data_IF_929391852766
#
_entry.id   IF_929391852766
#
_cell.length_a   1.000
_cell.length_b   1.000
_cell.length_c   1.000
_cell.angle_alpha   90.00
_cell.angle_beta   90.00
_cell.angle_gamma   90.00
#
_symmetry.space_group_name_H-M   'P 1'
#
loop_
_entity.id
_entity.type
_entity.pdbx_description
1 polymer ?
#
# COMPACT_ATOMS: atom_id res chain seq x y z
N UNK A 1 27.13 29.73 5.74
CA UNK A 1 27.37 28.38 5.46
C UNK A 1 25.50 27.49 6.25
N UNK A 2 24.98 28.17 5.69
CA UNK A 2 23.52 27.99 6.00
C UNK A 2 22.23 27.08 5.23
N UNK A 3 22.84 27.52 3.20
CA UNK A 3 22.19 27.43 2.29
C UNK A 3 21.95 25.90 2.04
N UNK A 4 23.75 25.53 2.54
CA UNK A 4 23.72 23.88 1.85
C UNK A 4 23.03 22.80 2.78
N UNK A 5 22.35 22.94 3.67
CA UNK A 5 22.01 22.03 4.63
C UNK A 5 20.13 22.12 4.09
N UNK A 6 19.43 23.41 3.58
CA UNK A 6 18.15 22.97 3.51
C UNK A 6 18.34 22.36 2.14
N UNK A 7 18.98 22.24 1.20
CA UNK A 7 19.33 21.20 0.04
C UNK A 7 18.99 19.56 0.50
N UNK A 8 19.73 19.15 1.43
CA UNK A 8 20.44 17.91 2.41
C UNK A 8 18.92 17.82 2.87
N UNK A 9 18.31 18.12 3.36
CA UNK A 9 16.65 18.15 4.08
C UNK A 9 16.01 17.78 2.46
N UNK A 10 15.77 18.64 1.86
CA UNK A 10 14.63 18.36 0.70
C UNK A 10 15.08 17.63 -0.25
N UNK A 11 16.34 16.47 0.04
CA UNK A 11 16.29 15.22 -1.16
C UNK A 11 16.15 13.70 -0.01
N UNK A 12 15.70 14.03 1.18
CA UNK A 12 15.16 13.16 2.17
C UNK A 12 14.15 13.19 2.63
N UNK A 13 13.16 14.01 1.67
CA UNK A 13 11.63 14.06 2.46
C UNK A 13 11.38 12.79 0.80
N UNK A 14 11.81 12.25 0.14
CA UNK A 14 11.28 11.25 -0.83
C UNK A 14 11.33 9.85 -0.80
N UNK A 15 11.84 9.26 0.56
CA UNK A 15 11.56 8.12 0.98
C UNK A 15 10.73 7.72 1.46
N UNK A 16 9.77 6.62 1.06
CA UNK A 16 8.26 6.20 1.70
C UNK A 16 9.27 5.28 3.25
N UNK A 17 8.37 5.44 3.60
CA UNK A 17 8.33 5.24 5.37
C UNK A 17 9.22 3.98 5.47
N UNK A 18 10.06 3.16 5.59
CA UNK A 18 10.71 1.61 5.19
C UNK A 18 9.86 0.41 6.78
N UNK A 19 9.35 1.28 7.16
CA UNK A 19 8.57 0.72 7.92
C UNK A 19 6.94 0.17 7.25
N UNK A 20 6.49 0.91 6.94
CA UNK A 20 5.42 0.73 6.04
C UNK A 20 5.60 -0.30 4.89
N UNK A 21 6.52 -0.09 3.96
CA UNK A 21 7.27 -1.32 3.52
C UNK A 21 7.23 -2.79 3.52
N UNK A 22 7.93 -2.48 4.67
CA UNK A 22 8.47 -3.79 5.46
C UNK A 22 6.56 -4.39 5.77
N UNK A 23 6.00 -3.47 6.35
CA UNK A 23 4.73 -4.09 6.78
C UNK A 23 4.10 -4.85 5.61
N UNK A 24 3.74 -3.91 4.38
CA UNK A 24 3.02 -4.61 2.98
C UNK A 24 4.19 -6.02 2.37
N UNK A 25 5.42 -5.79 2.94
CA UNK A 25 5.75 -7.28 2.20
C UNK A 25 5.56 -7.92 2.94
N UNK A 26 5.30 -8.26 4.68
CA UNK A 26 5.07 -9.35 5.12
C UNK A 26 3.66 -9.75 5.15
N UNK A 27 2.11 -8.59 4.85
CA UNK A 27 1.31 -9.03 4.91
C UNK A 27 0.91 -10.12 3.21
N UNK A 28 2.13 -9.44 2.27
CA UNK A 28 2.18 -10.42 0.73
C UNK A 28 2.81 -11.58 0.96
N UNK A 29 3.74 -11.67 2.08
CA UNK A 29 4.04 -13.21 2.30
C UNK A 29 3.60 -13.74 2.79
N UNK A 30 2.35 -13.44 3.97
CA UNK A 30 1.70 -14.01 4.52
C UNK A 30 0.64 -14.69 3.55
N UNK A 31 -0.03 -13.98 2.49
CA UNK A 31 -0.96 -14.18 1.42
C UNK A 31 -0.53 -15.39 0.42
N UNK A 32 0.66 -15.40 0.34
CA UNK A 32 1.71 -16.53 0.04
C UNK A 32 1.49 -17.75 0.56
N UNK A 33 1.74 -17.99 1.90
CA UNK A 33 1.90 -19.26 2.44
C UNK A 33 -0.15 -19.72 2.93
N UNK A 34 -0.77 -18.33 2.81
CA UNK A 34 -2.12 -19.02 2.93
C UNK A 34 -2.95 -19.94 1.61
N UNK A 35 -2.17 -19.12 0.26
CA UNK A 35 -2.08 -19.60 -0.82
C UNK A 35 -1.48 -21.10 -1.25
N UNK A 36 -0.07 -21.21 -1.01
CA UNK A 36 0.12 -22.06 -0.68
C UNK A 36 -0.58 -23.80 0.11
N UNK A 37 -0.60 -23.50 1.32
CA UNK A 37 -1.65 -23.85 1.51
C UNK A 37 -2.92 -24.53 1.45
N UNK A 38 -3.28 -23.46 1.08
CA UNK A 38 -5.14 -23.52 0.15
C UNK A 38 -4.90 -24.80 -0.85
N UNK A 39 -3.38 -24.10 -1.76
CA UNK A 39 -3.76 -25.35 -2.69
C UNK A 39 -2.91 -26.65 -2.67
N UNK A 40 -2.16 -26.71 -1.60
CA UNK A 40 -1.92 -28.45 -0.69
C UNK A 40 -2.89 -28.48 -0.48
N UNK A 41 -3.58 -28.23 0.65
CA UNK A 41 -5.15 -28.70 1.11
C UNK A 41 -6.24 -29.33 -0.09
N UNK A 42 -6.18 -28.40 -1.21
CA UNK A 42 -7.43 -28.76 -2.18
C UNK A 42 -6.74 -29.83 -2.57
N UNK A 43 -5.27 -30.12 -3.05
CA UNK A 43 -5.10 -31.01 -3.49
C UNK A 43 -4.97 -32.40 -2.37
N UNK A 44 -4.90 -32.58 -1.43
CA UNK A 44 -4.58 -33.74 -0.60
C UNK A 44 -6.50 -34.03 -0.28
N UNK A 45 -7.30 -32.94 -0.35
CA UNK A 45 -8.71 -33.57 0.07
C UNK A 45 -9.38 -33.82 -1.33
N UNK A 46 -8.89 -33.21 -2.21
CA UNK A 46 -9.81 -34.06 -4.41
C UNK A 46 -9.02 -35.14 -4.65
N UNK A 47 -8.83 -36.22 -4.00
CA UNK A 47 -8.63 -37.76 -4.44
C UNK A 47 -9.01 -38.10 -5.45
N UNK A 48 -10.54 -38.12 -5.89
CA UNK A 48 -11.36 -38.76 -6.64
C UNK A 48 -11.72 -37.67 -7.24
N UNK A 49 -11.54 -36.74 -7.83
CA UNK A 49 -12.02 -35.30 -8.67
C UNK A 49 -11.43 -34.59 -8.84
N UNK A 50 -9.41 -34.59 -9.11
CA UNK A 50 -8.57 -33.90 -8.78
C UNK A 50 -9.10 -32.50 -9.89
N UNK A 51 -8.94 -31.12 -8.85
CA UNK A 51 -9.44 -30.29 -9.81
C UNK A 51 -8.19 -29.21 -10.26
N UNK A 52 -7.05 -29.71 -9.47
CA UNK A 52 -5.46 -29.62 -9.98
C UNK A 52 -4.56 -30.69 -9.70
N UNK A 53 -3.39 -30.51 -10.96
CA UNK A 53 -2.71 -31.96 -11.45
C UNK A 53 -3.00 -32.86 -12.03
N UNK A 54 -4.11 -32.40 -13.09
CA UNK A 54 -4.73 -33.77 -13.88
C UNK A 54 -3.42 -34.01 -14.74
N UNK A 55 -2.35 -33.73 -15.26
CA UNK A 55 -1.73 -34.28 -16.24
C UNK A 55 -0.54 -34.72 -15.11
N UNK A 56 -0.18 -33.94 -14.21
CA UNK A 56 1.03 -34.84 -13.23
C UNK A 56 1.17 -34.30 -12.20
N UNK A 57 0.32 -35.51 -11.52
CA UNK A 57 -0.23 -34.86 -9.78
C UNK A 57 1.47 -34.68 -9.47
N UNK A 58 2.87 -35.98 -8.98
CA UNK A 58 3.78 -35.56 -8.70
C UNK A 58 4.23 -34.16 -8.66
N UNK A 59 4.34 -33.90 -10.07
CA UNK A 59 4.89 -32.58 -10.20
C UNK A 59 4.11 -31.06 -9.40
N UNK A 60 2.92 -31.22 -9.73
CA UNK A 60 1.78 -30.45 -8.63
C UNK A 60 2.53 -30.45 -7.56
N UNK A 61 2.11 -31.27 -6.81
CA UNK A 61 3.01 -31.78 -5.26
C UNK A 61 4.46 -31.23 -4.88
N UNK A 62 5.14 -31.56 -5.68
CA UNK A 62 6.50 -31.10 -5.26
C UNK A 62 6.55 -29.43 -5.75
N UNK A 63 5.75 -28.75 -6.72
CA UNK A 63 6.07 -27.61 -7.24
C UNK A 63 5.04 -26.43 -5.55
N UNK A 64 4.31 -27.46 -5.18
CA UNK A 64 3.60 -26.50 -4.25
C UNK A 64 4.22 -26.70 -2.67
N UNK A 65 4.49 -27.78 -2.53
CA UNK A 65 5.71 -28.19 -0.96
C UNK A 65 6.93 -26.94 -1.36
N UNK A 66 7.76 -26.49 -2.68
CA UNK A 66 8.66 -25.87 -2.60
C UNK A 66 8.56 -24.57 -2.54
N UNK A 67 6.92 -24.23 -3.30
CA UNK A 67 6.53 -22.66 -3.31
C UNK A 67 6.16 -22.89 -1.59
N UNK A 68 5.56 -23.45 -0.64
CA UNK A 68 5.45 -23.38 0.29
C UNK A 68 7.01 -22.80 1.32
N UNK A 69 7.93 -24.03 1.07
CA UNK A 69 8.84 -23.82 1.73
C UNK A 69 9.78 -22.36 1.26
N UNK A 70 9.66 -21.88 0.41
CA UNK A 70 10.32 -20.26 -0.17
C UNK A 70 9.02 -19.38 0.07
N UNK A 71 8.40 -19.36 0.65
CA UNK A 71 7.21 -18.69 1.37
C UNK A 71 7.62 -18.35 3.11
N UNK A 72 7.77 -19.58 3.73
CA UNK A 72 8.78 -19.62 4.78
C UNK A 72 9.86 -19.29 4.84
N UNK A 73 10.31 -19.39 3.75
CA UNK A 73 12.11 -18.50 3.91
C UNK A 73 11.34 -17.05 3.56
N UNK A 74 10.88 -16.69 2.78
CA UNK A 74 10.29 -15.26 2.75
C UNK A 74 9.93 -14.62 3.84
N UNK A 75 9.41 -15.31 4.94
CA UNK A 75 8.78 -14.63 5.60
C UNK A 75 10.22 -14.78 6.87
N UNK A 76 10.94 -15.83 7.17
CA UNK A 76 12.08 -15.53 7.80
C UNK A 76 12.98 -14.50 7.36
N UNK A 77 13.11 -14.00 6.07
CA UNK A 77 14.19 -13.43 5.28
C UNK A 77 13.44 -11.53 5.94
N UNK A 78 12.16 -11.45 5.72
CA UNK A 78 11.85 -10.30 6.29
C UNK A 78 11.48 -9.99 7.52
N UNK A 79 11.94 -11.26 8.74
CA UNK A 79 12.11 -10.69 10.41
C UNK A 79 13.47 -10.39 10.19
N UNK A 80 14.80 -10.71 9.30
CA UNK A 80 16.11 -11.01 9.60
C UNK A 80 16.46 -9.82 8.80
N UNK A 81 14.82 -8.82 7.87
CA UNK A 81 15.82 -7.87 7.21
C UNK A 81 17.11 -7.70 6.42
N UNK A 82 17.38 -8.81 6.00
CA UNK A 82 18.33 -9.21 5.10
C UNK A 82 17.90 -9.98 3.85
N UNK A 83 17.98 -10.24 2.51
CA UNK A 83 18.93 -9.18 1.71
C UNK A 83 18.39 -7.67 1.91
N UNK A 84 18.37 -6.31 0.65
CA UNK A 84 17.57 -5.75 0.72
C UNK A 84 16.34 -5.52 -0.10
N UNK A 85 15.52 -4.62 0.66
CA UNK A 85 14.18 -4.87 0.12
C UNK A 85 13.23 -5.11 -1.29
N UNK A 86 14.42 -4.71 -2.18
CA UNK A 86 14.37 -4.80 -3.73
C UNK A 86 14.64 -5.87 -4.15
N UNK A 87 15.68 -6.30 -3.65
CA UNK A 87 16.19 -7.80 -4.35
C UNK A 87 15.46 -8.98 -3.73
N UNK A 88 15.15 -8.75 -2.61
CA UNK A 88 13.96 -10.09 -2.34
C UNK A 88 12.72 -9.42 -2.55
N UNK A 89 12.12 -8.93 -3.13
CA UNK A 89 10.75 -8.04 -3.65
C UNK A 89 10.66 -8.80 -5.49
N UNK A 90 12.36 -9.19 -5.86
CA UNK A 90 12.33 -9.17 -7.17
C UNK A 90 12.27 -10.90 -7.30
N UNK A 91 13.42 -11.37 -6.01
CA UNK A 91 13.13 -12.76 -6.04
C UNK A 91 12.01 -13.20 -6.19
N UNK A 92 11.15 -12.93 -4.64
CA UNK A 92 9.61 -13.79 -4.82
C UNK A 92 8.81 -13.39 -6.08
N UNK A 93 8.76 -12.23 -6.61
CA UNK A 93 8.15 -11.97 -8.06
C UNK A 93 8.50 -13.45 -8.62
N UNK A 94 10.10 -13.47 -9.16
CA UNK A 94 10.23 -14.71 -10.09
C UNK A 94 10.04 -15.90 -9.51
N UNK A 95 9.76 -16.47 -7.96
CA UNK A 95 9.35 -17.28 -7.48
C UNK A 95 7.99 -17.83 -7.64
N UNK A 96 6.81 -16.63 -7.34
CA UNK A 96 5.55 -16.85 -7.93
C UNK A 96 5.43 -17.22 -9.61
N UNK A 97 6.10 -16.27 -10.09
CA UNK A 97 6.10 -16.71 -11.27
C UNK A 97 6.44 -17.97 -11.92
N UNK A 98 7.54 -18.74 -11.72
CA UNK A 98 7.91 -19.90 -12.24
C UNK A 98 7.12 -21.11 -11.66
N UNK A 99 6.97 -21.00 -10.11
CA UNK A 99 5.97 -22.17 -9.34
C UNK A 99 4.72 -22.12 -9.91
N UNK A 100 4.09 -20.97 -10.20
CA UNK A 100 2.84 -20.89 -10.40
C UNK A 100 2.23 -21.54 -12.05
N UNK A 101 3.63 -20.82 -12.46
CA UNK A 101 4.07 -21.55 -14.18
C UNK A 101 3.97 -23.09 -14.14
N UNK A 102 4.83 -23.47 -13.10
CA UNK A 102 5.01 -25.30 -13.26
C UNK A 102 3.53 -25.45 -12.64
N UNK A 103 2.81 -25.17 -11.48
CA UNK A 103 1.71 -25.75 -11.13
C UNK A 103 0.41 -25.83 -12.66
N UNK A 104 0.41 -24.31 -13.06
CA UNK A 104 -0.29 -24.42 -14.41
C UNK A 104 -0.16 -25.53 -15.57
N UNK A 105 1.11 -25.98 -15.70
CA UNK A 105 1.36 -26.90 -16.62
C UNK A 105 0.88 -27.97 -16.25
N UNK A 106 1.47 -28.49 -14.99
CA UNK A 106 1.19 -29.56 -14.29
C UNK A 106 -0.61 -30.18 -14.33
N UNK A 107 -1.20 -28.84 -14.01
CA UNK A 107 -2.77 -28.93 -14.28
C UNK A 107 -3.88 -29.28 -15.28
N UNK A 108 -2.67 -29.05 -16.46
CA UNK A 108 -3.67 -28.99 -17.73
C UNK A 108 -3.05 -27.04 -18.90
N UNK A 109 -2.03 -26.70 -18.54
CA UNK A 109 -2.05 -25.46 -18.92
C UNK A 109 -2.90 -24.71 -19.30
N UNK A 110 -3.07 -23.54 -20.27
CA UNK A 110 -3.91 -22.88 -20.47
C UNK A 110 -5.36 -23.06 -20.27
N UNK A 111 -5.99 -24.43 -20.06
CA UNK A 111 -7.13 -24.88 -19.45
C UNK A 111 -7.32 -24.69 -18.16
N UNK A 112 -6.31 -24.58 -17.13
CA UNK A 112 -6.80 -24.61 -15.79
C UNK A 112 -6.67 -23.09 -15.20
N UNK A 113 -7.54 -23.22 -14.31
CA UNK A 113 -8.33 -22.29 -13.37
C UNK A 113 -7.28 -21.63 -12.83
N UNK A 114 -6.01 -22.21 -12.54
CA UNK A 114 -4.98 -21.20 -11.98
C UNK A 114 -4.01 -20.55 -12.72
N UNK A 115 -4.52 -20.15 -13.77
CA UNK A 115 -4.38 -18.81 -14.92
C UNK A 115 -4.51 -18.06 -13.51
N UNK A 116 -5.21 -17.70 -13.28
CA UNK A 116 -6.37 -16.41 -12.75
C UNK A 116 -5.46 -15.90 -10.97
N UNK A 117 -4.71 -17.25 -10.81
CA UNK A 117 -3.33 -17.06 -10.17
C UNK A 117 -2.53 -16.63 -10.16
N UNK A 118 -2.31 -16.50 -11.10
CA UNK A 118 -0.86 -16.05 -12.36
C UNK A 118 -1.00 -14.60 -12.26
N UNK A 119 -2.27 -13.75 -13.03
CA UNK A 119 -2.78 -12.21 -12.81
C UNK A 119 -2.54 -11.91 -11.48
N UNK A 120 -3.13 -12.24 -10.36
CA UNK A 120 -3.51 -11.94 -8.70
C UNK A 120 -1.76 -11.78 -8.72
N UNK A 121 -0.86 -12.59 -8.58
CA UNK A 121 0.48 -12.71 -8.44
C UNK A 121 1.40 -11.51 -9.29
N UNK A 122 1.08 -11.31 -10.55
CA UNK A 122 1.34 -10.15 -11.20
C UNK A 122 1.02 -8.93 -10.58
N UNK A 123 -0.22 -8.59 -10.50
CA UNK A 123 -1.08 -7.43 -9.70
C UNK A 123 -0.27 -7.39 -8.19
N UNK A 124 -0.15 -8.30 -7.70
CA UNK A 124 0.63 -8.09 -6.44
C UNK A 124 1.76 -7.51 -6.11
N UNK A 125 2.54 -8.52 -6.88
CA UNK A 125 4.28 -7.70 -7.34
C UNK A 125 4.26 -6.32 -7.47
N UNK A 126 3.39 -5.98 -8.56
CA UNK A 126 2.63 -4.87 -8.96
C UNK A 126 2.77 -3.22 -8.13
N UNK A 127 1.97 -4.40 -7.20
CA UNK A 127 1.76 -2.77 -5.96
C UNK A 127 3.10 -2.25 -5.31
N UNK A 128 3.84 -3.47 -5.41
CA UNK A 128 5.40 -3.39 -4.54
C UNK A 128 6.69 -2.68 -5.36
N UNK A 129 6.43 -2.98 -6.50
CA UNK A 129 7.49 -2.71 -7.22
C UNK A 129 7.40 -1.13 -8.46
N UNK A 130 8.30 -0.52 -8.99
CA UNK A 130 8.10 0.12 -9.72
C UNK A 130 7.74 0.09 -10.96
N UNK A 131 6.86 0.66 -12.39
CA UNK A 131 6.15 0.50 -13.31
C UNK A 131 7.18 -0.64 -13.95
N UNK A 132 8.31 -0.66 -14.62
CA UNK A 132 8.89 -0.81 -15.30
C UNK A 132 9.22 -2.86 -14.61
N UNK A 133 9.11 -2.50 -13.73
CA UNK A 133 9.14 -4.01 -12.91
C UNK A 133 8.11 -5.05 -12.82
N UNK A 134 6.95 -4.13 -12.93
CA UNK A 134 5.26 -4.05 -12.79
C UNK A 134 5.20 -4.94 -14.37
N UNK A 135 5.82 -4.15 -15.56
CA UNK A 135 5.73 -4.45 -16.89
C UNK A 135 6.29 -5.65 -17.21
N UNK A 136 7.57 -5.75 -16.40
CA UNK A 136 8.51 -7.11 -16.66
C UNK A 136 7.92 -8.31 -16.16
N UNK A 137 7.22 -7.68 -15.01
CA UNK A 137 6.64 -9.45 -14.26
C UNK A 137 5.55 -9.81 -15.47
N UNK A 138 4.78 -8.95 -15.48
CA UNK A 138 3.69 -9.36 -16.52
C UNK A 138 4.13 -9.97 -18.39
N UNK A 139 5.28 -9.13 -19.04
CA UNK A 139 5.95 -9.75 -19.95
C UNK A 139 6.54 -11.17 -19.16
N UNK A 140 7.23 -11.52 -18.33
CA UNK A 140 7.53 -12.90 -18.02
C UNK A 140 6.61 -13.75 -17.54
N UNK A 141 5.38 -13.23 -17.06
CA UNK A 141 4.82 -14.34 -16.66
C UNK A 141 4.09 -14.73 -17.85
N UNK A 142 3.73 -13.53 -18.97
CA UNK A 142 3.29 -13.99 -20.24
C UNK A 142 4.04 -15.38 -21.29
N UNK A 143 5.20 -14.90 -21.36
CA UNK A 143 6.79 -15.50 -21.53
C UNK A 143 6.79 -16.96 -21.22
N UNK A 144 6.61 -17.35 -19.75
CA UNK A 144 6.54 -18.67 -19.22
C UNK A 144 5.22 -19.39 -19.60
N UNK A 145 4.08 -18.57 -19.71
CA UNK A 145 2.65 -19.18 -20.06
C UNK A 145 2.90 -19.87 -21.54
N UNK A 146 3.34 -18.98 -21.93
CA UNK A 146 3.78 -19.69 -23.79
C UNK A 146 4.59 -20.42 -23.84
N UNK A 147 5.92 -20.18 -22.95
CA UNK A 147 6.59 -21.72 -23.09
C UNK A 147 6.01 -22.84 -22.77
N UNK A 148 5.26 -22.68 -21.84
CA UNK A 148 4.73 -23.67 -20.95
C UNK A 148 3.49 -24.20 -21.95
N UNK A 149 2.49 -23.73 -22.87
CA UNK A 149 2.08 -23.95 -23.62
C UNK A 149 2.55 -24.66 -24.68
N UNK A 150 3.61 -24.39 -25.39
CA UNK A 150 4.25 -24.32 -26.64
C UNK A 150 5.18 -26.03 -26.04
N UNK A 151 5.66 -26.07 -25.23
CA UNK A 151 5.70 -27.47 -24.58
C UNK A 151 5.29 -28.80 -24.45
N UNK A 152 3.80 -28.21 -23.88
CA UNK A 152 2.52 -29.13 -23.90
C UNK A 152 2.25 -29.77 -25.69
N UNK A 153 2.33 -28.76 -26.24
CA UNK A 153 2.37 -29.04 -27.88
C UNK A 153 3.09 -29.59 -28.31
N UNK A 154 4.30 -29.47 -28.08
CA UNK A 154 5.52 -30.25 -28.78
C UNK A 154 5.56 -31.93 -28.10
N UNK A 155 5.20 -32.03 -26.40
CA UNK A 155 5.48 -33.23 -25.96
C UNK A 155 4.19 -34.00 -26.81
N UNK A 156 3.08 -33.45 -27.07
CA UNK A 156 2.54 -34.00 -27.72
C UNK A 156 2.03 -34.84 -29.60
N UNK A 157 2.80 -34.01 -30.06
CA UNK A 157 3.55 -34.08 -31.42
C UNK A 157 4.91 -35.06 -31.61
N UNK A 158 5.24 -34.86 -30.70
CA UNK A 158 6.69 -36.27 -30.18
C UNK A 158 6.04 -37.41 -29.72
N UNK A 159 5.31 -37.44 -29.00
CA UNK A 159 4.43 -38.81 -28.93
C UNK A 159 4.31 -39.61 -30.28
N UNK A 160 3.53 -39.00 -31.30
CA UNK A 160 3.40 -39.44 -32.34
C UNK A 160 4.38 -39.73 -33.48
N UNK A 161 5.33 -39.89 -32.96
CA UNK A 161 6.66 -40.74 -33.98
C UNK A 161 7.28 -39.65 -34.75
N UNK A 162 6.76 -38.13 -35.34
CA UNK A 162 7.18 -37.76 -36.06
C UNK A 162 8.22 -36.94 -35.70
N UNK A 163 9.42 -37.36 -36.18
CA UNK A 163 10.45 -36.71 -35.98
C UNK A 163 10.60 -35.75 -36.87
N UNK A 164 11.38 -34.10 -36.82
CA UNK A 164 11.49 -33.41 -38.05
C UNK A 164 13.06 -33.23 -38.68
N UNK A 165 12.85 -33.92 -39.69
CA UNK A 165 13.91 -34.35 -40.98
C UNK A 165 14.54 -33.47 -41.44
N UNK A 166 13.30 -31.96 -42.20
CA UNK A 166 13.09 -31.09 -42.43
C UNK A 166 13.14 -29.41 -42.34
N UNK A 167 13.11 -28.38 -42.78
CA UNK A 167 12.79 -27.26 -42.63
C UNK A 167 11.29 -27.41 -42.19
N UNK A 168 10.58 -28.44 -43.34
CA UNK A 168 8.86 -27.85 -43.79
C UNK A 168 8.34 -28.71 -42.22
N UNK A 169 9.16 -29.78 -41.97
CA UNK A 169 8.52 -30.47 -40.96
C UNK A 169 8.76 -29.67 -39.47
N UNK A 170 9.68 -28.90 -39.40
CA UNK A 170 9.59 -27.54 -38.38
C UNK A 170 8.51 -26.77 -38.28
N UNK A 171 8.21 -26.44 -39.71
CA UNK A 171 7.19 -25.96 -40.16
C UNK A 171 5.76 -26.15 -39.53
N UNK A 172 5.61 -27.75 -40.06
CA UNK A 172 4.32 -28.14 -39.47
C UNK A 172 4.20 -28.93 -38.40
N UNK A 173 5.63 -28.42 -37.68
CA UNK A 173 5.22 -28.32 -35.80
C UNK A 173 5.10 -27.64 -35.23
N UNK A 174 5.49 -26.42 -36.04
CA UNK A 174 4.22 -24.90 -35.62
C UNK A 174 3.20 -24.93 -34.92
N UNK A 175 2.44 -24.18 -33.83
CA UNK A 175 0.95 -25.09 -33.81
C UNK A 175 0.45 -24.15 -34.74
N UNK A 176 -0.71 -24.92 -35.17
CA UNK A 176 -1.36 -24.29 -36.64
C UNK A 176 -2.48 -22.99 -36.10
N UNK A 177 -1.71 -22.01 -36.21
CA UNK A 177 -2.69 -20.31 -35.96
C UNK A 177 -3.68 -20.12 -36.33
N UNK A 178 -4.02 -21.37 -37.05
CA UNK A 178 -5.47 -20.96 -37.54
C UNK A 178 -7.05 -21.67 -36.85
N UNK A 179 -6.68 -22.39 -35.80
CA UNK A 179 -7.60 -22.76 -35.47
C UNK A 179 -7.73 -23.51 -33.77
N UNK A 180 -6.56 -22.62 -33.33
CA UNK A 180 -6.87 -23.31 -31.86
C UNK A 180 -7.36 -22.24 -30.51
N UNK A 181 -8.33 -22.19 -30.16
CA UNK A 181 -9.02 -21.65 -28.90
C UNK A 181 -8.03 -21.47 -28.15
N UNK A 182 -6.74 -21.82 -28.08
CA UNK A 182 -5.69 -21.70 -27.35
C UNK A 182 -4.93 -20.63 -27.37
N UNK A 183 -4.75 -19.98 -28.75
CA UNK A 183 -4.39 -19.21 -29.55
C UNK A 183 -5.07 -18.03 -28.47
N UNK A 184 -6.14 -17.78 -28.26
CA UNK A 184 -7.40 -16.99 -28.00
C UNK A 184 -7.14 -16.49 -26.80
N UNK A 185 -7.14 -17.81 -26.11
CA UNK A 185 -6.78 -17.72 -24.52
C UNK A 185 -5.23 -17.28 -24.35
N UNK A 186 -4.71 -17.84 -24.71
CA UNK A 186 -3.60 -17.40 -24.68
C UNK A 186 -3.24 -15.85 -24.96
N UNK A 187 -3.63 -14.90 -25.18
CA UNK A 187 -3.76 -13.88 -26.08
C UNK A 187 -4.65 -13.32 -25.03
N UNK A 188 -6.11 -13.64 -24.26
CA UNK A 188 -7.06 -12.69 -23.45
C UNK A 188 -6.00 -12.58 -21.76
N UNK A 189 -5.26 -14.12 -21.42
CA UNK A 189 -4.25 -14.06 -20.74
C UNK A 189 -3.43 -12.86 -20.27
N UNK A 190 -2.66 -13.30 -21.32
CA UNK A 190 -1.59 -11.99 -21.59
C UNK A 190 -1.79 -10.78 -21.22
N UNK A 191 -2.97 -9.96 -22.55
CA UNK A 191 -3.77 -8.95 -22.05
C UNK A 191 -4.12 -8.58 -20.50
N UNK A 192 -5.29 -9.49 -19.90
CA UNK A 192 -5.37 -9.77 -18.38
C UNK A 192 -3.99 -9.22 -17.68
N UNK A 193 -2.99 -9.98 -17.77
CA UNK A 193 -1.46 -9.89 -17.27
C UNK A 193 -0.94 -8.82 -17.16
N UNK A 194 -1.23 -7.84 -18.21
CA UNK A 194 -0.86 -6.46 -18.41
C UNK A 194 -1.43 -5.45 -17.95
N UNK A 195 -3.02 -5.41 -18.43
CA UNK A 195 -4.18 -4.64 -17.76
C UNK A 195 -4.11 -4.81 -15.93
N UNK A 196 -3.76 -5.73 -15.76
CA UNK A 196 -3.65 -6.01 -14.27
C UNK A 196 -2.55 -5.48 -13.45
N UNK A 197 -1.20 -5.45 -14.25
CA UNK A 197 0.31 -5.01 -14.14
C UNK A 197 -0.11 -3.42 -13.93
N UNK A 198 -0.71 -2.86 -14.89
CA UNK A 198 -0.45 -1.45 -15.17
C UNK A 198 -2.14 -0.93 -14.10
N UNK A 199 -2.86 -1.40 -14.22
CA UNK A 199 -3.88 -1.00 -13.17
C UNK A 199 -3.80 -1.24 -11.73
N UNK A 200 -3.07 -1.87 -11.36
CA UNK A 200 -2.52 -2.22 -9.78
C UNK A 200 -0.96 -1.32 -9.41
N UNK A 201 -0.63 -1.01 -10.42
CA UNK A 201 0.29 -0.20 -10.20
C UNK A 201 -0.16 1.52 -10.04
N UNK A 202 -0.94 1.51 -11.00
CA UNK A 202 -1.80 2.85 -10.84
C UNK A 202 -2.89 2.93 -9.65
N UNK A 203 -3.13 2.28 -9.35
CA UNK A 203 -4.20 2.49 -7.94
C UNK A 203 -3.50 2.50 -6.97
N UNK A 204 -1.84 1.80 -6.75
CA UNK A 204 -1.04 1.87 -5.54
C UNK A 204 -0.62 3.20 -5.72
N UNK A 205 -0.57 3.84 -7.12
CA UNK A 205 0.32 5.15 -6.89
C UNK A 205 -0.54 6.19 -7.01
N UNK A 206 -1.82 5.97 -6.79
CA UNK A 206 -2.81 7.24 -6.51
C UNK A 206 -3.38 6.77 -5.06
N UNK A 207 -2.71 5.54 -4.33
CA UNK A 207 -2.97 5.34 -3.12
C UNK A 207 -1.54 6.18 -2.16
N UNK A 208 -0.87 5.89 -2.76
CA UNK A 208 0.92 6.56 -2.20
C UNK A 208 0.94 8.05 -2.27
N UNK A 209 0.33 8.66 -3.44
CA UNK A 209 -0.17 10.08 -3.74
C UNK A 209 -0.81 11.05 -2.73
N UNK A 210 -2.12 10.30 -2.11
CA UNK A 210 -3.33 10.55 -1.59
C UNK A 210 -2.79 10.27 -0.23
N UNK A 211 -1.83 9.38 0.44
CA UNK A 211 -1.21 9.56 1.67
C UNK A 211 -0.37 10.48 1.83
N UNK A 212 0.34 10.55 1.24
CA UNK A 212 1.62 11.57 1.11
C UNK A 212 1.20 13.27 1.22
N UNK A 213 -0.30 13.43 0.55
CA UNK A 213 -1.21 14.93 0.58
C UNK A 213 -1.70 14.89 2.01
N UNK A 214 -2.03 13.57 2.19
CA UNK A 214 -2.49 13.77 3.34
C UNK A 214 -2.02 14.42 4.88
N UNK A 215 -0.87 13.68 4.55
CA UNK A 215 0.50 13.76 5.71
C UNK A 215 1.19 15.19 5.52
N UNK A 216 1.15 15.76 4.46
CA UNK A 216 1.60 17.32 4.49
C UNK A 216 0.72 18.06 5.23
N UNK A 217 -0.54 18.04 4.72
CA UNK A 217 -2.02 18.64 5.55
C UNK A 217 -1.61 18.86 6.82
N UNK A 218 -1.38 18.04 7.33
CA UNK A 218 -1.58 17.60 9.08
C UNK A 218 -0.21 18.42 9.58
N UNK A 219 0.93 18.24 8.98
CA UNK A 219 1.78 18.92 9.31
C UNK A 219 1.65 20.39 9.26
N UNK A 220 0.85 21.19 7.78
CA UNK A 220 0.70 22.51 8.22
C UNK A 220 -0.10 22.47 9.02
N UNK A 221 -0.93 21.73 9.58
CA UNK A 221 -1.97 22.52 10.54
C UNK A 221 -1.00 22.16 11.81
N UNK A 222 -0.83 21.25 12.08
CA UNK A 222 0.38 21.32 13.27
C UNK A 222 1.20 22.47 13.78
N UNK A 223 1.72 23.12 12.46
CA UNK A 223 2.51 23.67 12.23
C UNK A 223 2.03 25.08 12.68
N UNK A 224 0.73 25.36 12.16
CA UNK A 224 -0.23 27.12 12.32
C UNK A 224 -0.34 26.78 13.67
N UNK A 225 -1.01 25.78 13.98
CA UNK A 225 -1.41 25.53 15.64
C UNK A 225 0.13 25.96 16.67
N UNK A 226 1.22 25.45 16.53
CA UNK A 226 2.55 25.47 16.85
C UNK A 226 2.57 27.23 16.96
N UNK A 227 2.54 27.66 15.87
CA UNK A 227 2.96 29.56 15.82
C UNK A 227 1.92 29.59 15.92
N UNK A 228 0.32 29.18 16.32
CA UNK A 228 -0.24 29.85 17.37
C UNK A 228 -0.02 30.04 18.76
N UNK A 229 0.34 28.68 19.02
CA UNK A 229 0.20 28.18 20.27
C UNK A 229 1.60 29.18 21.13
N UNK A 230 3.14 30.08 20.15
CA UNK A 230 3.70 30.07 20.35
C UNK A 230 3.62 31.80 20.77
N UNK A 231 2.90 32.33 19.79
CA UNK A 231 2.55 33.86 19.86
C UNK A 231 1.85 34.27 21.19
N UNK A 232 0.17 33.26 21.08
CA UNK A 232 0.04 33.62 22.62
C UNK A 232 0.90 33.26 23.68
N UNK A 233 1.49 32.68 23.87
CA UNK A 233 2.77 32.23 24.94
C UNK A 233 4.04 33.59 25.19
N UNK A 234 3.89 34.33 24.01
CA UNK A 234 4.68 35.91 23.92
C UNK A 234 4.33 36.99 23.73
N UNK A 235 3.33 36.83 23.79
CA UNK A 235 2.81 38.06 24.10
C UNK A 235 2.63 38.93 25.36
N UNK A 236 3.15 40.48 25.27
CA UNK A 236 3.61 40.52 26.55
C UNK A 236 2.14 41.22 26.98
N UNK A 237 0.95 41.10 26.77
CA UNK A 237 -0.16 41.54 27.30
C UNK A 237 -0.32 39.87 28.07
N UNK A 238 -0.91 40.12 29.09
CA UNK A 238 -1.85 38.65 29.89
C UNK A 238 -2.35 38.56 29.08
N UNK A 239 -2.80 37.13 28.39
CA UNK A 239 -4.06 36.64 27.78
C UNK A 239 -4.74 35.95 29.12
N UNK A 240 -6.37 36.10 28.81
CA UNK A 240 -6.69 35.09 29.99
C UNK A 240 -8.06 35.11 28.71
N UNK A 241 -8.10 33.68 28.15
CA UNK A 241 -9.23 32.81 27.41
C UNK A 241 -10.48 31.86 28.31
N UNK A 242 -11.70 32.15 28.19
CA UNK A 242 -12.74 31.90 29.28
C UNK A 242 -13.83 31.05 28.54
N UNK A 243 -14.59 30.07 28.55
CA UNK A 243 -15.69 29.84 27.88
C UNK A 243 -17.38 30.60 28.31
N UNK A 244 -18.02 30.12 27.72
CA UNK A 244 -18.83 30.76 28.15
C UNK A 244 -20.00 30.51 29.31
N UNK A 245 -19.48 29.38 30.35
CA UNK A 245 -19.53 29.33 31.47
C UNK A 245 -18.30 29.53 32.63
N UNK A 246 -17.58 31.11 31.99
CA UNK A 246 -16.69 31.41 32.84
C UNK A 246 -15.51 30.60 33.48
N UNK A 247 -15.26 29.76 32.76
CA UNK A 247 -13.77 28.60 32.92
C UNK A 247 -12.67 29.15 32.21
N UNK A 248 -11.80 29.37 32.48
CA UNK A 248 -10.67 29.38 31.86
C UNK A 248 -10.35 28.46 30.67
N UNK A 249 -9.78 28.46 29.84
CA UNK A 249 -9.50 27.72 28.59
C UNK A 249 -7.76 27.81 28.94
N UNK A 250 -7.53 28.76 28.58
CA UNK A 250 -6.03 29.21 28.42
C UNK A 250 -6.14 30.60 29.23
N UNK A 251 -4.37 30.72 29.25
CA UNK A 251 -3.63 31.64 30.16
C UNK A 251 -2.12 31.56 30.20
N UNK A 252 -1.86 32.81 29.35
CA UNK A 252 -0.66 32.57 28.60
C UNK A 252 0.28 32.91 29.80
N UNK A 253 1.69 32.63 29.98
CA UNK A 253 2.53 33.19 30.92
C UNK A 253 2.48 34.33 31.37
N UNK A 254 2.36 35.59 30.95
CA UNK A 254 2.55 37.21 30.36
C UNK A 254 1.35 36.91 31.99
N UNK A 255 0.09 36.55 31.64
CA UNK A 255 -0.86 36.66 32.51
C UNK A 255 -0.78 35.52 33.89
N UNK A 256 0.23 34.56 33.68
CA UNK A 256 0.59 33.73 34.95
C UNK A 256 1.57 34.80 35.99
N UNK A 257 2.52 35.44 35.72
CA UNK A 257 3.30 36.52 36.56
C UNK A 257 2.22 37.52 36.44
N UNK A 258 1.61 37.96 35.75
CA UNK A 258 0.62 39.15 36.22
C UNK A 258 -0.23 39.21 37.18
N UNK A 259 -1.13 37.47 37.47
CA UNK A 259 -2.09 37.49 38.40
C UNK A 259 -1.56 36.60 40.09
N UNK A 260 -0.08 36.39 39.87
CA UNK A 260 0.59 35.39 40.60
C UNK A 260 0.38 34.09 40.56
N UNK A 261 -0.10 33.92 39.91
CA UNK A 261 -0.66 32.12 39.95
C UNK A 261 0.18 31.05 39.24
N UNK A 262 1.02 30.50 40.29
CA UNK A 262 2.06 29.69 40.32
C UNK A 262 1.51 27.85 39.86
N UNK A 263 0.19 27.68 39.84
CA UNK A 263 -0.93 26.53 39.33
C UNK A 263 -2.12 27.07 38.96
N UNK A 264 -2.46 27.28 37.85
CA UNK A 264 -3.82 26.77 37.47
C UNK A 264 -4.24 25.60 36.70
N UNK A 265 -5.19 24.85 37.56
CA UNK A 265 -5.94 23.65 36.84
C UNK A 265 -7.02 24.03 35.64
N UNK A 266 -7.02 23.19 34.56
CA UNK A 266 -7.62 23.19 33.68
C UNK A 266 -9.16 23.45 33.87
N UNK A 267 -9.76 24.16 33.46
CA UNK A 267 -11.26 24.68 33.03
C UNK A 267 -11.69 24.61 34.67
N UNK A 268 -10.68 25.90 35.70
CA UNK A 268 -10.83 26.77 36.82
C UNK A 268 -12.06 27.93 36.55
N UNK A 269 -13.01 27.92 37.62
CA UNK A 269 -13.55 29.47 37.32
C UNK A 269 -12.91 30.32 37.29
N UNK A 270 -12.97 31.35 36.66
CA UNK A 270 -12.49 32.83 36.53
C UNK A 270 -12.40 33.39 37.81
N UNK A 271 -13.29 33.79 38.53
CA UNK A 271 -13.79 33.85 39.83
C UNK A 271 -12.79 33.32 40.58
N UNK A 272 -12.41 32.42 40.80
CA UNK A 272 -11.26 31.64 41.90
C UNK A 272 -9.80 32.35 41.03
N UNK A 273 -9.91 32.46 40.27
CA UNK A 273 -8.46 33.14 39.37
C UNK A 273 -8.33 34.25 39.60
N UNK A 274 -9.77 35.25 39.58
CA UNK A 274 -9.39 36.29 39.95
C UNK A 274 -10.55 37.33 39.68
N UNK A 275 -11.26 37.38 40.66
CA UNK A 275 -12.68 37.96 41.49
C UNK A 275 -12.47 39.65 40.54
N UNK A 276 -12.13 40.32 40.69
CA UNK A 276 -12.13 41.19 39.85
C UNK A 276 -12.19 41.12 37.94
N UNK A 277 -11.27 40.83 37.66
CA UNK A 277 -11.26 39.94 36.35
C UNK A 277 -12.76 39.42 35.85
N UNK A 278 -13.27 38.70 37.15
CA UNK A 278 -14.62 37.47 37.01
C UNK A 278 -16.07 39.05 36.89
N UNK A 279 -15.51 39.76 38.19
CA UNK A 279 -16.31 41.41 37.86
C UNK A 279 -16.55 41.66 36.53
N UNK A 280 -15.43 42.14 36.03
CA UNK A 280 -15.32 43.04 35.06
C UNK A 280 -15.97 42.42 33.69
N UNK A 281 -15.55 41.39 33.52
CA UNK A 281 -16.08 40.61 32.30
C UNK A 281 -17.52 40.57 32.16
N UNK A 282 -18.11 40.35 33.80
CA UNK A 282 -19.41 39.97 33.73
C UNK A 282 -20.60 41.34 33.48
N UNK A 283 -19.66 42.63 34.07
CA UNK A 283 -19.95 44.18 33.81
C UNK A 283 -19.88 44.21 32.05
N UNK A 284 -19.51 43.94 31.57
CA UNK A 284 -18.61 43.76 30.48
C UNK A 284 -19.88 43.13 29.49
N UNK A 285 -19.91 41.67 30.12
CA UNK A 285 -21.45 41.50 29.24
C UNK A 285 -23.01 41.48 29.16
N UNK A 286 -23.03 42.25 30.97
CA UNK A 286 -23.75 43.23 31.12
C UNK A 286 -24.45 44.42 30.16
N UNK A 287 -23.31 44.45 29.36
CA UNK A 287 -23.28 46.23 28.67
C UNK A 287 -23.09 47.21 29.70
N UNK A 288 -22.73 47.12 30.91
CA UNK A 288 -22.49 48.38 31.68
C UNK A 288 -20.84 49.02 31.61
N UNK A 289 -19.79 48.04 30.36
CA UNK A 289 -18.77 48.77 30.18
C UNK A 289 -18.25 48.98 28.57
N UNK A 290 -19.12 49.81 28.45
CA UNK A 290 -19.12 50.03 26.63
C UNK A 290 -17.65 51.15 26.69
N UNK A 291 -16.86 50.47 25.51
CA UNK A 291 -16.07 51.22 24.98
C UNK A 291 -16.82 51.17 23.36
N UNK A 292 -17.46 52.02 22.59
CA UNK A 292 -18.07 51.75 21.36
C UNK A 292 -17.40 51.27 20.18
N UNK A 293 -15.97 51.12 20.64
CA UNK A 293 -15.07 50.71 19.66
C UNK A 293 -15.18 48.94 19.32
N UNK A 294 -15.19 48.33 20.49
CA UNK A 294 -15.33 46.55 20.04
C UNK A 294 -16.91 46.05 19.75
N UNK A 295 -17.20 46.05 18.79
CA UNK A 295 -18.05 44.95 18.21
C UNK A 295 -17.93 43.95 18.42
N UNK A 296 -17.72 42.53 19.27
CA UNK A 296 -17.55 41.30 19.08
C UNK A 296 -18.16 40.73 17.17
N UNK A 297 -17.10 40.87 16.49
CA UNK A 297 -17.84 40.35 15.19
C UNK A 297 -17.87 38.66 15.46
N UNK A 298 -19.64 38.41 15.31
CA UNK A 298 -19.47 37.12 15.73
C UNK A 298 -19.29 36.52 14.15
N UNK A 299 -18.04 35.60 14.11
CA UNK A 299 -17.59 35.43 12.64
C UNK A 299 -18.51 33.77 12.77
N UNK A 300 -19.71 33.96 12.07
CA UNK A 300 -20.58 33.38 11.40
C UNK A 300 -19.47 32.06 10.40
N UNK A 301 -19.40 30.95 10.95
CA UNK A 301 -18.60 30.30 9.65
C UNK A 301 -19.44 29.77 7.90
N UNK A 302 -18.94 30.85 7.46
CA UNK A 302 -19.45 30.50 5.51
C UNK A 302 -19.47 29.17 5.41
N UNK A 303 -20.68 28.42 5.23
CA UNK A 303 -20.67 26.62 4.41
C UNK A 303 -20.00 27.06 3.31
N UNK A 304 -19.38 26.11 3.06
CA UNK A 304 -18.14 26.03 1.68
C UNK A 304 -19.52 25.87 1.14
N UNK A 305 -18.69 26.85 -0.60
CA UNK A 305 -19.62 26.57 -1.58
C UNK A 305 -19.20 24.97 -1.91
N UNK A 306 -20.58 24.01 -2.96
CA UNK A 306 -20.48 22.96 -3.56
C UNK A 306 -19.34 22.89 -4.30
#
# INVERSE_FOLDING_TARGET
MTVANSFTELTAEHYPDRRHLWRVFRISNFYRLVLAALLLATFALDEQNRLFGKQHPSLFLDAALVYMGLALLGIAGSYWRRPKLWAQAHFQMLVDLVTLTIMIHASGSLASSLNSLLITAVAASSILLPLSSALLSAALGFLLLSCSWLATEWAAKAGTGRTARSVSDWLDLLPSVTASDNLVRLGVIGAALFIAAGLSYALAERARRGEALARRRTWELLEIAELNQGIVRHLQSGVVVVDRTDRVQLLNDTARELLACLSVQPLMPLDELSPPLSQRLQAWRAGAGGNPAFRPTAHRPQPLPP
#
